data_IF_749088973211
#
_entry.id   IF_749088973211
#
_cell.length_a   1.000
_cell.length_b   1.000
_cell.length_c   1.000
_cell.angle_alpha   90.00
_cell.angle_beta   90.00
_cell.angle_gamma   90.00
#
_symmetry.space_group_name_H-M   'P 1'
#
loop_
_entity.id
_entity.type
_entity.pdbx_description
1 polymer ?
#
# COMPACT_ATOMS: atom_id res chain seq x y z
N UNK A 1 -14.64 -13.01 -15.69
CA UNK A 1 -14.54 -11.61 -15.50
C UNK A 1 -14.14 -12.09 -14.19
N UNK A 2 -12.96 -11.17 -14.08
CA UNK A 2 -12.06 -11.15 -12.54
C UNK A 2 -12.75 -9.79 -12.02
N UNK A 3 -13.20 -9.99 -10.82
CA UNK A 3 -13.38 -8.56 -10.05
C UNK A 3 -12.41 -8.78 -9.21
N UNK A 4 -12.26 -7.23 -8.62
CA UNK A 4 -10.97 -6.76 -8.21
C UNK A 4 -12.18 -5.32 -6.64
N UNK A 5 -11.86 -6.19 -5.76
CA UNK A 5 -12.01 -4.81 -4.49
C UNK A 5 -10.69 -4.47 -3.99
N UNK A 6 -11.22 -3.17 -3.87
CA UNK A 6 -10.08 -2.31 -3.26
C UNK A 6 -10.93 -1.87 -2.01
N UNK A 7 -9.56 -2.41 -0.71
CA UNK A 7 -10.11 -1.80 0.68
C UNK A 7 -8.99 -0.73 0.75
N UNK A 8 -9.92 0.36 1.36
CA UNK A 8 -8.64 1.67 1.95
C UNK A 8 -8.82 1.49 3.09
N UNK A 9 -7.82 1.62 4.51
CA UNK A 9 -7.90 1.28 5.35
C UNK A 9 -7.11 3.00 6.14
N UNK A 10 -7.85 3.66 6.94
CA UNK A 10 -6.92 4.84 7.61
C UNK A 10 -6.98 6.14 7.10
N UNK A 11 -7.08 7.12 7.55
CA UNK A 11 -6.79 8.49 7.23
C UNK A 11 -5.73 8.37 5.66
N UNK A 12 -4.81 7.99 5.37
CA UNK A 12 -4.03 7.50 4.48
C UNK A 12 -4.58 6.91 3.27
N UNK A 13 -5.24 5.87 3.52
CA UNK A 13 -6.00 5.10 2.91
C UNK A 13 -7.10 5.62 2.24
N UNK A 14 -7.91 5.85 2.85
CA UNK A 14 -9.17 6.88 2.41
C UNK A 14 -8.84 7.85 1.46
N UNK A 15 -7.86 9.26 1.82
CA UNK A 15 -7.41 10.06 1.39
C UNK A 15 -6.85 9.50 -0.31
N UNK A 16 -6.60 8.56 -0.28
CA UNK A 16 -5.39 8.16 -1.60
C UNK A 16 -6.43 7.50 -2.48
N UNK A 17 -7.16 6.57 -1.52
CA UNK A 17 -8.36 6.06 -2.45
C UNK A 17 -9.39 6.95 -2.95
N UNK A 18 -9.35 8.38 -2.40
CA UNK A 18 -10.79 8.83 -2.81
C UNK A 18 -9.82 9.88 -4.28
N UNK A 19 -8.84 10.02 -4.21
CA UNK A 19 -7.69 10.43 -5.13
C UNK A 19 -7.97 9.23 -6.54
N UNK A 20 -7.58 8.11 -5.98
CA UNK A 20 -7.74 6.83 -7.07
C UNK A 20 -8.98 7.02 -7.65
N UNK A 21 -10.21 7.19 -6.78
CA UNK A 21 -11.52 6.85 -7.81
C UNK A 21 -11.97 7.44 -8.46
N UNK A 22 -11.76 9.05 -7.64
CA UNK A 22 -11.42 10.51 -8.75
C UNK A 22 -10.77 10.16 -10.03
N UNK A 23 -9.61 9.56 -10.61
CA UNK A 23 -9.02 9.46 -11.67
C UNK A 23 -9.39 8.30 -12.15
N UNK A 24 -10.18 7.32 -12.00
CA UNK A 24 -10.77 6.33 -12.13
C UNK A 24 -12.23 6.57 -12.75
N UNK A 25 -12.32 7.54 -12.37
CA UNK A 25 -13.93 8.11 -12.76
C UNK A 25 -13.47 8.74 -14.11
N UNK A 26 -12.64 9.73 -13.82
CA UNK A 26 -11.96 10.37 -15.48
C UNK A 26 -11.23 9.91 -17.02
N UNK A 27 -10.92 8.57 -16.27
CA UNK A 27 -10.17 7.73 -17.08
C UNK A 27 -11.38 6.97 -17.84
N UNK A 28 -12.53 6.98 -17.37
CA UNK A 28 -13.92 6.16 -17.54
C UNK A 28 -14.55 7.22 -18.39
N UNK A 29 -13.78 8.20 -19.34
CA UNK A 29 -14.47 8.99 -19.80
C UNK A 29 -15.64 10.47 -18.62
N UNK A 30 -15.56 10.46 -17.49
CA UNK A 30 -16.03 11.44 -17.05
C UNK A 30 -17.35 11.27 -16.86
N UNK A 31 -17.85 10.17 -16.98
CA UNK A 31 -19.27 9.58 -16.83
C UNK A 31 -19.48 9.21 -15.49
N UNK A 32 -19.34 10.41 -14.63
CA UNK A 32 -20.47 10.75 -13.16
C UNK A 32 -21.72 9.45 -13.58
N UNK A 33 -22.00 8.08 -13.45
CA UNK A 33 -22.67 7.35 -13.41
C UNK A 33 -24.14 7.87 -13.18
N UNK A 34 -24.41 9.49 -13.92
CA UNK A 34 -25.98 9.81 -13.72
C UNK A 34 -26.65 9.91 -14.85
N UNK A 35 -26.33 9.48 -16.00
CA UNK A 35 -26.56 9.89 -16.98
C UNK A 35 -26.19 7.99 -17.83
N UNK A 36 -27.24 7.47 -18.73
CA UNK A 36 -27.32 6.53 -19.28
C UNK A 36 -26.75 6.40 -20.78
N UNK A 37 -26.29 5.59 -20.66
CA UNK A 37 -25.82 4.63 -21.71
C UNK A 37 -26.05 3.25 -21.38
N UNK A 38 -27.24 3.08 -22.16
CA UNK A 38 -27.76 1.54 -22.18
C UNK A 38 -27.24 0.71 -23.25
N UNK A 39 -26.44 -0.01 -23.16
CA UNK A 39 -25.91 -0.94 -24.28
C UNK A 39 -24.16 -0.17 -24.67
N UNK A 40 -23.35 -0.94 -24.83
CA UNK A 40 -22.14 -1.01 -25.50
C UNK A 40 -20.89 -0.77 -25.03
N UNK A 41 -20.72 -0.53 -23.63
CA UNK A 41 -19.21 -0.04 -22.78
C UNK A 41 -18.45 -1.76 -22.45
N UNK A 42 -17.30 -1.87 -23.10
CA UNK A 42 -16.47 -2.46 -22.42
C UNK A 42 -16.48 -3.27 -21.34
N UNK A 43 -16.85 -4.40 -21.81
CA UNK A 43 -16.63 -5.56 -20.18
C UNK A 43 -15.81 -5.70 -19.11
N UNK A 44 -14.36 -5.02 -19.87
CA UNK A 44 -13.27 -4.74 -18.72
C UNK A 44 -14.16 -3.82 -17.45
N UNK A 45 -14.68 -2.84 -18.01
CA UNK A 45 -15.14 -1.65 -16.66
C UNK A 45 -15.70 -2.02 -15.43
N UNK A 46 -16.49 -3.64 -15.70
CA UNK A 46 -16.96 -4.64 -14.42
C UNK A 46 -16.02 -4.83 -13.72
N UNK A 47 -14.74 -4.78 -13.77
CA UNK A 47 -13.71 -5.28 -12.87
C UNK A 47 -13.82 -4.49 -11.80
N UNK A 48 -14.13 -3.41 -11.73
CA UNK A 48 -13.77 -2.16 -10.70
C UNK A 48 -14.92 -1.51 -10.69
N UNK A 49 -15.98 -1.72 -10.91
CA UNK A 49 -17.68 -0.78 -10.61
C UNK A 49 -18.73 -2.47 -10.71
N UNK A 50 -19.49 -2.10 -9.50
CA UNK A 50 -20.81 -2.81 -10.29
C UNK A 50 -21.84 -2.08 -10.98
N UNK A 51 -22.49 -2.29 -11.68
CA UNK A 51 -23.79 -2.06 -12.33
C UNK A 51 -24.71 -2.51 -11.95
N UNK A 52 -25.95 -1.45 -10.78
CA UNK A 52 -26.57 -1.58 -10.48
C UNK A 52 -27.86 -1.26 -11.91
N UNK A 53 -29.31 -2.31 -11.36
CA UNK A 53 -30.51 -2.37 -12.28
C UNK A 53 -31.14 -0.88 -12.75
N UNK A 54 -30.32 0.21 -12.41
CA UNK A 54 -30.55 1.52 -12.61
C UNK A 54 -29.75 2.16 -13.66
N UNK A 55 -28.90 1.12 -13.94
CA UNK A 55 -27.43 1.76 -14.94
C UNK A 55 -26.29 2.78 -13.93
N UNK A 56 -26.32 2.37 -12.86
CA UNK A 56 -25.71 3.36 -12.12
C UNK A 56 -24.47 2.30 -11.56
N UNK A 57 -23.42 2.65 -12.19
CA UNK A 57 -22.05 2.75 -11.80
C UNK A 57 -21.67 2.58 -10.78
N UNK A 58 -21.38 1.60 -9.38
CA UNK A 58 -20.62 2.00 -8.29
C UNK A 58 -19.40 1.21 -7.76
N UNK A 59 -18.42 1.97 -7.65
CA UNK A 59 -17.00 1.21 -7.14
C UNK A 59 -17.04 0.15 -6.59
N UNK A 60 -16.40 -0.65 -6.47
CA UNK A 60 -15.88 -2.29 -5.47
C UNK A 60 -15.06 -1.42 -4.27
N UNK A 61 -14.98 -0.52 -3.80
CA UNK A 61 -14.63 -0.20 -2.50
C UNK A 61 -15.07 -0.14 -1.50
N UNK A 62 -14.22 -0.89 -0.45
CA UNK A 62 -14.85 -0.37 1.22
C UNK A 62 -13.49 0.40 1.72
N UNK A 63 -13.87 1.57 2.15
CA UNK A 63 -13.58 2.59 3.01
C UNK A 63 -13.41 2.56 4.80
N UNK A 64 -12.82 2.55 5.20
CA UNK A 64 -12.56 2.21 7.06
C UNK A 64 -11.91 2.90 7.20
N UNK A 65 -12.11 3.79 8.30
CA UNK A 65 -11.56 4.76 9.84
C UNK A 65 -12.42 4.17 10.82
N UNK A 66 -11.76 4.48 11.62
CA UNK A 66 -11.62 5.03 13.31
C UNK A 66 -11.99 5.48 13.81
N UNK A 67 -11.91 6.72 13.08
CA UNK A 67 -12.54 8.20 13.37
C UNK A 67 -13.07 8.43 11.87
N UNK A 68 -14.65 9.29 12.37
CA UNK A 68 -15.20 10.07 10.93
C UNK A 68 -14.84 10.92 10.63
N UNK A 69 -13.86 11.69 10.81
CA UNK A 69 -13.66 13.26 10.55
C UNK A 69 -13.28 12.87 8.92
N UNK A 70 -12.62 11.85 8.39
CA UNK A 70 -12.13 11.39 6.83
C UNK A 70 -13.64 11.27 6.32
N UNK A 71 -13.62 10.28 6.36
CA UNK A 71 -15.04 9.43 5.73
C UNK A 71 -16.34 10.57 5.70
N UNK A 72 -16.32 11.74 6.51
CA UNK A 72 -17.46 12.61 6.60
C UNK A 72 -17.00 13.68 5.30
N UNK A 73 -16.05 13.86 5.02
CA UNK A 73 -14.84 14.63 3.98
C UNK A 73 -15.40 14.05 2.84
N UNK A 74 -15.76 12.48 2.60
CA UNK A 74 -15.84 11.83 1.16
C UNK A 74 -17.69 11.29 1.40
N UNK A 75 -18.64 11.46 2.15
CA UNK A 75 -19.81 12.11 2.41
C UNK A 75 -20.11 13.52 2.15
N UNK A 76 -18.93 14.67 2.37
CA UNK A 76 -19.54 15.98 1.48
C UNK A 76 -19.18 16.20 0.82
N UNK A 77 -17.88 15.89 0.09
CA UNK A 77 -17.46 15.76 -1.27
C UNK A 77 -17.61 15.78 -2.21
N UNK A 78 -17.15 16.34 -3.88
CA UNK A 78 -17.56 15.99 -4.76
C UNK A 78 -18.21 14.74 -5.37
N UNK A 79 -17.93 13.51 -4.68
CA UNK A 79 -17.82 12.21 -5.08
C UNK A 79 -18.88 11.17 -4.07
N UNK A 80 -19.90 12.03 -3.07
CA UNK A 80 -20.67 11.52 -2.40
C UNK A 80 -21.78 10.52 -2.42
N UNK A 81 -21.86 10.49 -4.01
CA UNK A 81 -23.12 9.66 -4.52
C UNK A 81 -22.52 8.19 -5.33
N UNK A 82 -20.99 8.44 -5.01
CA UNK A 82 -20.49 7.27 -6.18
C UNK A 82 -20.64 6.09 -5.05
N UNK A 83 -20.13 6.68 -4.23
CA UNK A 83 -20.00 5.26 -2.56
C UNK A 83 -21.62 5.05 -1.80
N UNK A 84 -21.57 3.47 -2.07
CA UNK A 84 -22.61 3.25 -1.42
C UNK A 84 -22.32 3.96 -0.21
N UNK A 85 -23.11 4.04 1.06
CA UNK A 85 -22.87 4.40 2.74
C UNK A 85 -22.54 3.08 3.40
N UNK A 86 -23.09 2.14 3.27
CA UNK A 86 -22.58 0.83 3.95
C UNK A 86 -21.20 0.14 3.35
N UNK A 87 -20.43 0.74 2.23
CA UNK A 87 -19.09 0.48 1.96
C UNK A 87 -17.75 1.86 2.31
N UNK A 88 -19.04 2.36 3.76
CA UNK A 88 -17.90 3.47 4.63
C UNK A 88 -18.53 2.88 5.77
N UNK A 89 -17.39 2.51 6.65
CA UNK A 89 -17.04 1.91 7.76
C UNK A 89 -16.31 2.78 8.99
N UNK A 90 -16.83 3.48 9.36
CA UNK A 90 -16.69 4.52 10.81
C UNK A 90 -16.62 4.18 11.97
N UNK A 91 -15.34 3.90 13.12
CA UNK A 91 -15.37 4.09 14.14
C UNK A 91 -15.54 5.32 15.06
N UNK A 92 -16.30 5.12 16.12
CA UNK A 92 -16.15 6.14 17.39
C UNK A 92 -14.91 6.81 17.89
N UNK A 93 -14.01 5.46 17.79
CA UNK A 93 -12.01 6.25 18.68
C UNK A 93 -11.07 6.01 17.47
N UNK A 94 -10.54 6.73 18.05
CA UNK A 94 -8.90 6.53 17.10
C UNK A 94 -8.13 5.59 17.47
N UNK A 95 -7.20 5.10 16.97
CA UNK A 95 -5.90 4.40 17.24
C UNK A 95 -4.60 5.02 17.96
N UNK A 96 -4.94 6.35 17.42
CA UNK A 96 -3.94 7.40 18.53
C UNK A 96 -2.60 6.94 17.78
N UNK A 97 -2.18 6.71 16.95
CA UNK A 97 -0.78 5.93 16.68
C UNK A 97 -0.57 4.63 16.91
N UNK A 98 -1.17 3.95 17.86
CA UNK A 98 -0.72 3.18 18.24
C UNK A 98 -1.79 1.44 17.67
N UNK A 99 -0.50 1.06 17.44
CA UNK A 99 -0.89 -0.24 16.07
C UNK A 99 -1.80 -1.31 17.53
N UNK A 100 -1.20 -1.37 18.57
CA UNK A 100 -2.02 -2.61 19.86
C UNK A 100 -3.55 -1.93 19.83
N UNK A 101 -4.08 -1.13 19.55
CA UNK A 101 -5.32 0.32 20.05
C UNK A 101 -5.86 -0.50 18.51
N UNK A 102 -5.29 -0.50 17.37
CA UNK A 102 -5.85 -0.57 15.93
C UNK A 102 -6.32 -1.85 15.94
N UNK A 103 -5.49 -2.77 16.62
CA UNK A 103 -5.25 -4.49 16.51
C UNK A 103 -6.42 -5.36 17.11
N UNK A 104 -6.21 -4.77 18.71
CA UNK A 104 -6.48 -5.77 19.85
C UNK A 104 -8.47 -5.06 19.87
N UNK A 105 -8.02 -4.30 20.82
CA UNK A 105 -9.53 -3.68 21.61
C UNK A 105 -9.97 -3.08 20.48
N UNK A 106 -9.93 -2.06 20.16
CA UNK A 106 -10.80 -1.08 18.93
C UNK A 106 -10.98 -2.19 17.70
N UNK A 107 -9.93 -2.73 16.98
CA UNK A 107 -10.13 -2.99 15.76
C UNK A 107 -11.13 -4.38 15.64
N UNK A 108 -11.05 -5.19 16.89
CA UNK A 108 -11.91 -6.28 16.86
C UNK A 108 -13.52 -6.05 16.75
N UNK A 109 -13.63 -4.63 17.65
CA UNK A 109 -14.76 -4.30 17.60
C UNK A 109 -15.39 -4.07 15.75
N UNK A 110 -14.59 -3.67 15.22
CA UNK A 110 -15.25 -3.07 13.92
C UNK A 110 -14.76 -4.12 12.57
N UNK A 111 -14.10 -5.02 13.19
CA UNK A 111 -13.24 -6.36 12.15
C UNK A 111 -14.77 -6.89 11.73
N UNK A 112 -15.65 -7.18 11.92
CA UNK A 112 -16.88 -7.95 11.88
C UNK A 112 -17.87 -7.21 10.75
N UNK A 113 -17.64 -5.93 11.10
CA UNK A 113 -18.50 -4.78 10.26
C UNK A 113 -17.87 -4.69 8.96
N UNK A 114 -16.53 -4.64 8.84
CA UNK A 114 -15.58 -5.12 7.53
C UNK A 114 -15.91 -6.36 6.98
N UNK A 115 -15.61 -6.90 7.79
CA UNK A 115 -15.53 -8.46 6.74
C UNK A 115 -17.27 -8.50 6.54
N UNK A 116 -18.18 -8.03 6.93
CA UNK A 116 -19.30 -8.29 6.23
C UNK A 116 -19.87 -8.22 4.83
N UNK A 117 -19.21 -6.63 4.30
CA UNK A 117 -19.15 -6.94 3.05
C UNK A 117 -18.03 -7.01 2.27
N UNK A 118 -17.16 -7.26 2.50
CA UNK A 118 -15.99 -8.08 1.72
C UNK A 118 -16.12 -9.60 1.57
N UNK A 119 -17.15 -9.95 2.66
CA UNK A 119 -17.42 -11.70 2.24
C UNK A 119 -18.38 -11.50 1.63
N UNK A 120 -19.11 -10.55 1.04
CA UNK A 120 -20.20 -10.91 0.01
C UNK A 120 -19.78 -10.77 -1.24
N UNK A 121 -18.31 -10.66 -1.40
CA UNK A 121 -17.48 -10.03 -2.59
C UNK A 121 -16.68 -10.72 -3.21
N UNK A 122 -16.20 -11.46 -2.69
CA UNK A 122 -14.49 -12.16 -2.27
C UNK A 122 -14.57 -14.04 -2.53
N UNK A 123 -13.84 -14.32 -3.35
CA UNK A 123 -13.08 -15.96 -2.99
C UNK A 123 -11.71 -15.86 -3.43
N UNK A 124 -11.11 -16.21 -2.41
CA UNK A 124 -9.36 -16.64 -1.80
C UNK A 124 -8.43 -15.73 -2.71
N UNK A 125 -7.72 -15.69 -1.65
CA UNK A 125 -6.29 -15.93 -1.86
C UNK A 125 -5.07 -16.11 -0.43
N UNK A 126 -4.46 -17.56 -0.26
CA UNK A 126 -4.05 -17.86 0.86
C UNK A 126 -2.75 -18.01 0.37
N UNK A 127 -1.76 -16.57 0.96
CA UNK A 127 -0.45 -16.42 1.89
C UNK A 127 1.03 -16.84 0.79
N UNK A 128 1.84 -16.09 1.46
CA UNK A 128 2.40 -14.92 1.60
C UNK A 128 3.99 -14.52 1.36
N UNK A 129 4.81 -13.50 2.03
CA UNK A 129 6.29 -13.29 1.98
C UNK A 129 7.43 -12.90 1.49
N UNK A 130 6.91 -12.83 -0.41
CA UNK A 130 7.91 -11.85 -0.99
C UNK A 130 7.01 -11.21 -2.04
N UNK A 131 6.36 -9.76 -1.53
CA UNK A 131 5.41 -9.22 -2.65
C UNK A 131 5.74 -7.70 -2.13
N UNK A 132 6.83 -7.11 -2.15
CA UNK A 132 6.77 -6.22 -1.63
C UNK A 132 7.68 -5.02 -2.91
N UNK A 133 6.95 -5.10 -4.00
CA UNK A 133 7.23 -4.32 -4.80
C UNK A 133 7.79 -3.08 -4.97
N UNK A 134 8.99 -2.47 -5.81
CA UNK A 134 9.29 -1.17 -6.02
C UNK A 134 8.87 -0.52 -6.85
N UNK A 135 8.02 0.24 -7.27
CA UNK A 135 6.88 0.77 -8.03
C UNK A 135 7.52 2.56 -8.41
N UNK A 136 7.75 2.52 -9.69
CA UNK A 136 8.55 3.45 -10.01
C UNK A 136 7.91 4.40 -11.44
N UNK A 137 7.43 5.35 -11.56
CA UNK A 137 6.71 5.82 -12.49
C UNK A 137 7.82 7.38 -13.29
N UNK A 138 7.26 7.09 -14.62
CA UNK A 138 7.68 7.96 -15.28
C UNK A 138 7.20 8.13 -16.77
N UNK A 139 7.18 9.46 -17.25
CA UNK A 139 7.40 11.12 -17.06
C UNK A 139 6.44 11.34 -15.62
N UNK A 140 7.42 12.00 -14.82
CA UNK A 140 6.61 13.37 -13.59
C UNK A 140 7.29 15.20 -14.40
N UNK A 141 6.14 15.62 -14.83
CA UNK A 141 6.65 16.42 -15.75
C UNK A 141 5.29 17.24 -14.76
N UNK A 142 5.87 18.61 -14.62
CA UNK A 142 5.25 19.50 -13.97
C UNK A 142 3.75 20.25 -15.03
N UNK A 143 2.69 20.91 -14.64
CA UNK A 143 1.58 21.23 -15.74
C UNK A 143 2.51 22.86 -16.10
N UNK A 144 3.35 23.28 -15.71
CA UNK A 144 4.24 24.65 -16.00
C UNK A 144 4.96 24.17 -16.93
N UNK A 145 5.88 23.50 -17.26
CA UNK A 145 6.67 22.78 -18.31
C UNK A 145 6.26 21.91 -19.35
N UNK A 146 4.96 21.69 -19.17
CA UNK A 146 4.34 20.99 -20.23
C UNK A 146 5.09 21.19 -21.85
N UNK A 147 5.59 22.06 -21.98
CA UNK A 147 5.75 22.73 -23.59
C UNK A 147 7.03 22.57 -24.12
N UNK A 148 8.12 21.70 -23.46
CA UNK A 148 9.39 22.18 -24.03
C UNK A 148 10.06 20.28 -24.63
N UNK A 149 9.31 19.69 -24.23
CA UNK A 149 9.84 18.11 -25.09
C UNK A 149 8.70 16.89 -24.46
N UNK A 150 8.54 16.34 -26.09
CA UNK A 150 7.50 15.19 -26.16
C UNK A 150 9.17 13.84 -25.94
N UNK A 151 8.92 13.15 -24.74
CA UNK A 151 9.92 12.08 -24.40
C UNK A 151 9.33 10.93 -25.31
N UNK A 152 10.63 10.29 -25.66
CA UNK A 152 10.39 8.92 -26.28
C UNK A 152 10.24 7.92 -25.31
N UNK A 153 9.77 6.68 -25.71
CA UNK A 153 9.61 5.63 -25.10
C UNK A 153 10.91 5.21 -24.37
N UNK A 154 12.38 5.28 -25.27
CA UNK A 154 13.68 4.76 -25.02
C UNK A 154 13.40 5.65 -23.87
N UNK A 155 13.34 7.46 -23.60
CA UNK A 155 13.91 7.71 -22.30
C UNK A 155 12.89 7.57 -21.48
N UNK A 156 11.77 7.28 -21.39
CA UNK A 156 10.88 7.35 -20.27
C UNK A 156 10.91 5.93 -19.96
N UNK A 157 11.70 4.71 -20.27
CA UNK A 157 12.22 3.78 -20.51
C UNK A 157 13.42 3.62 -19.13
N UNK A 158 14.19 4.54 -19.71
CA UNK A 158 15.54 4.67 -18.94
C UNK A 158 15.00 5.45 -17.64
N UNK A 159 14.57 6.36 -17.84
CA UNK A 159 13.95 7.31 -16.49
C UNK A 159 13.40 6.42 -15.39
N UNK A 160 12.49 5.14 -16.07
CA UNK A 160 11.88 4.14 -15.26
C UNK A 160 13.38 3.51 -14.06
N UNK A 161 14.01 3.51 -14.65
CA UNK A 161 15.61 3.00 -14.09
C UNK A 161 16.20 4.00 -13.22
N UNK A 162 16.41 5.07 -12.84
CA UNK A 162 16.45 6.14 -12.57
C UNK A 162 15.89 6.45 -11.09
N UNK A 163 17.32 6.25 -9.57
CA UNK A 163 16.85 6.59 -8.38
C UNK A 163 15.61 7.51 -7.69
N UNK A 164 16.02 8.50 -9.09
CA UNK A 164 15.11 10.07 -8.73
C UNK A 164 13.86 9.72 -8.79
N UNK A 165 13.24 8.58 -10.01
CA UNK A 165 11.65 8.58 -9.95
C UNK A 165 11.12 7.77 -8.96
N UNK A 166 11.92 6.74 -8.29
CA UNK A 166 11.44 5.51 -7.43
C UNK A 166 10.62 5.97 -6.09
N UNK A 167 9.51 5.12 -5.98
CA UNK A 167 8.41 5.76 -4.91
C UNK A 167 9.18 5.21 -3.38
N UNK A 168 10.19 4.61 -3.78
CA UNK A 168 11.01 4.04 -2.19
C UNK A 168 11.96 4.06 -2.34
N UNK A 169 12.48 4.81 -1.41
CA UNK A 169 14.02 5.29 -1.13
C UNK A 169 15.18 4.36 -0.88
N UNK A 170 15.83 3.84 -1.82
CA UNK A 170 16.61 2.79 -2.06
C UNK A 170 17.45 2.57 -3.31
N UNK A 171 18.90 2.37 -2.67
CA UNK A 171 19.97 2.50 -4.37
C UNK A 171 19.67 0.97 -4.84
N UNK A 172 19.50 0.90 -6.01
CA UNK A 172 19.38 -0.15 -6.93
C UNK A 172 20.01 -0.79 -6.96
N UNK A 173 21.23 -0.29 -7.33
CA UNK A 173 22.87 -0.50 -7.35
C UNK A 173 23.75 -1.10 -6.25
N UNK A 174 22.66 -1.41 -5.15
CA UNK A 174 22.94 -1.94 -3.97
C UNK A 174 22.35 -3.71 -3.65
N UNK A 175 21.57 -3.84 -4.79
CA UNK A 175 20.57 -5.09 -5.37
C UNK A 175 20.68 -5.41 -6.32
N UNK A 176 19.99 -6.73 -6.83
CA UNK A 176 19.61 -7.47 -8.11
C UNK A 176 18.08 -7.52 -7.97
N UNK A 177 17.91 -7.02 -9.34
CA UNK A 177 16.45 -6.98 -9.84
C UNK A 177 16.27 -8.47 -10.06
N UNK A 178 15.29 -9.22 -9.63
CA UNK A 178 14.53 -10.52 -9.70
C UNK A 178 13.65 -10.36 -10.78
N UNK A 179 12.97 -9.78 -10.93
CA UNK A 179 11.97 -9.32 -12.08
C UNK A 179 11.80 -7.58 -12.17
N UNK A 180 11.09 -7.13 -13.24
CA UNK A 180 10.85 -6.12 -13.88
C UNK A 180 9.19 -6.19 -14.94
N UNK A 181 8.43 -5.66 -14.14
CA UNK A 181 7.31 -5.09 -15.20
C UNK A 181 6.91 -3.47 -16.13
N UNK A 182 7.11 -4.06 -16.80
CA UNK A 182 7.20 -2.47 -17.72
C UNK A 182 5.71 -2.19 -17.73
N UNK A 183 5.23 -1.74 -17.43
CA UNK A 183 3.44 -1.09 -17.98
C UNK A 183 3.17 0.38 -18.27
N UNK A 184 3.46 0.15 -19.77
CA UNK A 184 3.16 1.26 -20.60
C UNK A 184 1.66 1.75 -20.67
N UNK A 185 1.47 3.48 -21.01
CA UNK A 185 0.55 3.63 -21.30
C UNK A 185 0.32 4.98 -22.64
N UNK A 186 -0.40 4.96 -23.88
CA UNK A 186 -0.41 5.82 -24.71
C UNK A 186 0.31 5.59 -26.24
N UNK A 187 0.39 6.77 -26.14
CA UNK A 187 1.10 6.36 -28.07
C UNK A 187 2.52 5.34 -28.24
N UNK A 188 2.58 4.01 -27.92
CA UNK A 188 3.66 3.46 -27.39
C UNK A 188 3.69 1.92 -28.75
N UNK A 189 4.60 2.14 -29.11
CA UNK A 189 4.94 1.20 -30.34
C UNK A 189 5.82 -0.30 -29.92
N UNK A 190 4.94 -1.59 -29.73
CA UNK A 190 5.96 -2.58 -29.33
C UNK A 190 7.71 -2.65 -29.75
N UNK A 191 7.88 -1.99 -31.01
CA UNK A 191 9.46 -2.48 -31.32
C UNK A 191 9.82 -1.31 -30.60
N UNK A 192 9.75 -0.32 -30.34
CA UNK A 192 10.73 0.56 -30.00
C UNK A 192 10.77 0.33 -28.09
N UNK A 193 9.63 -0.49 -27.90
CA UNK A 193 9.62 -0.89 -26.17
C UNK A 193 10.84 -1.92 -26.17
N UNK A 194 10.69 -3.26 -26.67
CA UNK A 194 11.59 -4.13 -27.12
C UNK A 194 12.82 -3.55 -27.77
N UNK A 195 13.46 -2.44 -27.85
CA UNK A 195 14.54 -2.02 -28.59
C UNK A 195 15.26 -1.21 -27.19
N UNK A 196 13.97 -0.38 -26.31
CA UNK A 196 14.36 0.40 -25.21
C UNK A 196 15.14 -0.67 -24.01
N UNK A 197 14.10 -1.64 -24.14
CA UNK A 197 14.64 -2.81 -22.99
C UNK A 197 16.33 -3.52 -23.28
N UNK A 198 16.17 -3.88 -25.07
CA UNK A 198 17.89 -4.21 -25.37
C UNK A 198 18.66 -3.15 -24.81
N UNK A 199 18.52 -2.02 -24.98
CA UNK A 199 19.49 -1.38 -24.50
C UNK A 199 20.04 -0.92 -23.07
N UNK A 200 18.60 -1.48 -22.13
CA UNK A 200 18.88 -1.24 -21.12
C UNK A 200 19.30 -2.79 -20.20
N UNK A 201 19.29 -3.67 -20.96
CA UNK A 201 19.96 -5.15 -20.67
C UNK A 201 21.42 -5.29 -21.13
N UNK A 202 21.85 -4.08 -21.74
CA UNK A 202 23.63 -4.14 -22.18
C UNK A 202 23.82 -3.07 -20.77
N UNK A 203 23.32 -2.43 -20.12
CA UNK A 203 23.38 -1.14 -19.35
C UNK A 203 23.83 -2.06 -17.34
N UNK A 204 25.00 -1.84 -17.44
CA UNK A 204 26.10 -2.31 -16.48
C UNK A 204 25.73 -2.09 -15.00
N UNK A 205 24.90 -1.17 -14.94
CA UNK A 205 24.73 -0.73 -13.61
C UNK A 205 23.38 -1.16 -13.39
N UNK A 206 22.51 -1.83 -14.16
CA UNK A 206 21.44 -2.56 -14.18
C UNK A 206 21.60 -3.94 -14.16
N UNK A 207 21.87 -4.81 -13.00
CA UNK A 207 21.93 -6.45 -12.95
C UNK A 207 21.09 -7.11 -12.13
N UNK A 208 20.70 -8.03 -12.98
CA UNK A 208 19.40 -9.56 -12.97
C UNK A 208 20.32 -10.42 -11.81
N UNK A 209 19.61 -11.46 -11.67
CA UNK A 209 20.10 -12.30 -10.73
C UNK A 209 19.90 -13.18 -12.25
N UNK A 210 20.77 -14.25 -11.92
CA UNK A 210 21.84 -15.15 -12.44
C UNK A 210 20.62 -16.12 -13.19
N UNK A 211 19.35 -17.14 -12.26
CA UNK A 211 18.82 -17.58 -12.61
C UNK A 211 17.33 -16.73 -13.35
N UNK A 212 17.25 -15.16 -13.33
CA UNK A 212 16.36 -14.79 -14.14
C UNK A 212 17.08 -13.66 -14.87
N UNK A 213 17.50 -13.88 -15.84
CA UNK A 213 18.34 -13.09 -16.92
C UNK A 213 17.02 -12.65 -17.84
N UNK A 214 15.72 -12.64 -18.42
CA UNK A 214 14.86 -12.34 -18.96
C UNK A 214 13.56 -11.71 -18.09
N UNK A 215 14.01 -11.43 -16.94
CA UNK A 215 12.93 -11.18 -15.81
C UNK A 215 12.13 -9.90 -16.38
N UNK A 216 11.99 -9.61 -17.45
CA UNK A 216 11.05 -8.24 -18.01
C UNK A 216 9.45 -8.70 -18.51
N UNK A 217 8.50 -8.40 -18.07
CA UNK A 217 7.60 -8.06 -18.23
C UNK A 217 6.71 -7.36 -18.93
N UNK A 218 5.98 -7.21 -19.96
CA UNK A 218 5.62 -5.97 -20.80
C UNK A 218 4.52 -5.92 -20.90
N UNK A 219 3.26 -4.87 -20.51
CA UNK A 219 2.03 -4.45 -20.21
C UNK A 219 1.64 -2.89 -21.29
N UNK A 220 0.90 -3.04 -22.17
CA UNK A 220 0.60 -1.40 -23.46
C UNK A 220 -0.52 -0.98 -23.00
N UNK A 221 -1.04 -0.41 -22.71
CA UNK A 221 -2.07 0.36 -22.56
C UNK A 221 -2.40 1.14 -23.45
N UNK A 222 -2.82 1.35 -24.91
CA UNK A 222 -3.00 2.38 -25.98
C UNK A 222 -3.70 3.52 -25.79
N UNK A 223 -4.37 3.50 -24.62
CA UNK A 223 -5.29 5.18 -24.00
C UNK A 223 -4.24 5.72 -23.42
N UNK A 224 -4.12 7.17 -23.74
CA UNK A 224 -2.95 8.35 -23.54
C UNK A 224 -3.06 8.15 -21.77
N UNK A 225 -1.95 8.48 -20.79
CA UNK A 225 -3.10 8.85 -19.52
C UNK A 225 -3.81 9.68 -19.14
N UNK A 226 -4.61 9.84 -18.02
CA UNK A 226 -5.16 10.94 -18.00
C UNK A 226 -4.77 11.64 -17.14
N UNK A 227 -4.93 13.20 -16.91
CA UNK A 227 -4.44 13.93 -15.44
C UNK A 227 -6.18 14.39 -15.02
N UNK A 228 -6.22 14.83 -13.53
CA UNK A 228 -6.67 15.37 -12.87
C UNK A 228 -7.14 16.58 -13.20
N UNK A 229 -8.35 17.49 -13.45
CA UNK A 229 -8.33 18.70 -13.99
C UNK A 229 -7.68 19.95 -12.43
N UNK A 230 -6.75 20.50 -12.98
CA UNK A 230 -6.33 21.41 -11.69
C UNK A 230 -5.09 20.95 -11.30
N UNK A 231 -4.92 19.71 -11.36
CA UNK A 231 -3.31 18.78 -10.98
C UNK A 231 -1.96 19.36 -11.38
N UNK A 232 -1.22 19.39 -10.63
CA UNK A 232 0.08 19.95 -10.90
C UNK A 232 1.00 18.90 -12.14
N UNK A 233 0.33 17.77 -12.33
CA UNK A 233 0.81 17.06 -13.56
C UNK A 233 0.31 17.57 -15.22
N UNK A 234 1.16 17.57 -15.94
CA UNK A 234 1.04 18.37 -17.57
C UNK A 234 0.90 16.99 -17.90
N UNK A 235 -0.35 16.84 -18.94
CA UNK A 235 -1.25 16.24 -19.65
C UNK A 235 0.39 15.32 -21.23
N UNK A 236 0.55 13.88 -20.73
CA UNK A 236 1.83 13.48 -21.67
C UNK A 236 0.67 12.44 -22.81
N UNK A 237 1.42 12.17 -24.04
CA UNK A 237 1.16 11.10 -24.91
C UNK A 237 1.50 9.99 -24.35
N UNK A 238 2.43 9.95 -23.95
CA UNK A 238 2.86 8.19 -23.08
C UNK A 238 3.81 8.53 -21.62
N UNK A 239 3.41 7.47 -20.70
CA UNK A 239 4.23 7.27 -19.50
C UNK A 239 4.26 5.72 -19.45
N UNK A 240 5.24 5.25 -18.73
CA UNK A 240 5.54 3.91 -18.39
C UNK A 240 5.61 4.37 -16.46
N UNK A 241 4.99 2.80 -15.93
CA UNK A 241 4.91 2.62 -14.61
C UNK A 241 5.79 1.21 -14.70
N UNK A 242 7.13 1.25 -13.86
CA UNK A 242 7.55 0.03 -13.65
C UNK A 242 7.29 -0.31 -11.93
N UNK A 243 7.27 -1.83 -12.10
CA UNK A 243 6.88 -2.71 -10.94
C UNK A 243 8.07 -3.68 -11.09
N UNK A 244 9.11 -3.58 -10.44
CA UNK A 244 10.19 -4.26 -9.91
C UNK A 244 10.25 -4.64 -8.49
N UNK A 245 11.01 -6.05 -8.55
CA UNK A 245 11.10 -6.74 -7.42
C UNK A 245 12.57 -6.98 -7.22
N UNK A 246 13.44 -6.38 -6.51
CA UNK A 246 14.86 -6.21 -6.47
C UNK A 246 15.18 -6.14 -5.01
N UNK A 247 16.15 -6.50 -4.66
CA UNK A 247 16.41 -7.07 -3.11
C UNK A 247 17.18 -5.47 -2.55
N UNK A 248 17.52 -4.65 -3.26
CA UNK A 248 17.69 -3.39 -2.85
C UNK A 248 16.51 -2.93 -1.77
N UNK A 249 15.46 -2.68 -1.84
CA UNK A 249 14.10 -2.93 -0.98
C UNK A 249 14.49 -3.12 0.40
N UNK A 250 15.51 -4.11 0.55
CA UNK A 250 15.89 -4.59 2.27
C UNK A 250 16.82 -3.53 2.97
N UNK A 251 17.54 -2.44 1.83
CA UNK A 251 17.55 -0.52 2.86
C UNK A 251 16.80 0.23 3.40
N UNK A 252 15.45 -0.30 2.98
CA UNK A 252 14.53 0.44 3.21
C UNK A 252 14.25 -0.26 4.78
N UNK A 253 13.76 -1.25 4.68
CA UNK A 253 13.43 -2.60 5.93
C UNK A 253 15.00 -2.30 6.90
N UNK A 254 15.88 -2.53 6.68
CA UNK A 254 17.01 -2.08 7.52
C UNK A 254 17.19 -0.73 8.52
N UNK A 255 16.74 0.63 7.64
CA UNK A 255 16.55 1.92 7.66
C UNK A 255 15.17 1.92 9.13
N UNK A 256 14.27 1.27 8.49
CA UNK A 256 13.42 1.39 9.37
C UNK A 256 13.32 -0.09 10.92
N UNK A 257 13.81 -0.75 10.66
CA UNK A 257 14.46 -1.79 11.89
C UNK A 257 15.43 -1.43 12.89
N UNK A 258 16.58 0.06 12.05
CA UNK A 258 17.43 0.53 12.95
C UNK A 258 17.06 1.53 13.82
N UNK A 259 15.46 2.45 13.51
CA UNK A 259 14.84 3.14 13.93
C UNK A 259 14.42 2.64 14.87
N UNK A 260 14.02 1.63 15.15
CA UNK A 260 12.72 0.77 15.80
C UNK A 260 13.72 0.31 17.04
N UNK A 261 15.34 -0.28 16.37
CA UNK A 261 16.34 -1.17 17.55
C UNK A 261 16.14 -0.18 18.49
N UNK A 262 16.59 1.25 18.17
CA UNK A 262 17.42 2.11 18.89
C UNK A 262 16.42 2.66 20.20
N UNK A 263 15.14 2.77 20.09
CA UNK A 263 14.14 3.02 21.25
C UNK A 263 14.19 1.78 22.26
N UNK A 264 14.01 0.24 21.01
CA UNK A 264 13.80 -0.97 22.10
C UNK A 264 15.11 -0.87 22.94
N UNK A 265 16.03 -0.72 22.37
CA UNK A 265 17.17 -1.30 23.21
C UNK A 265 16.99 -0.30 24.53
N UNK A 266 16.64 0.91 24.07
CA UNK A 266 16.77 1.87 25.81
C UNK A 266 15.81 1.29 26.66
N UNK A 267 14.62 1.32 26.42
CA UNK A 267 13.52 0.81 27.03
C UNK A 267 13.97 -1.11 27.92
N UNK A 268 14.38 -1.55 26.90
CA UNK A 268 15.30 -2.44 27.47
C UNK A 268 16.24 -2.59 28.40
N UNK A 269 16.71 -1.74 28.59
CA UNK A 269 18.33 -1.57 29.37
C UNK A 269 17.92 -0.48 30.61
N UNK A 270 16.47 -0.28 30.82
CA UNK A 270 15.51 0.87 31.90
C UNK A 270 14.96 -0.57 32.40
N UNK A 271 14.69 -1.55 31.92
CA UNK A 271 13.56 -2.63 32.50
C UNK A 271 14.12 -3.79 33.08
N UNK A 272 15.09 -4.00 32.59
CA UNK A 272 16.23 -5.09 33.13
C UNK A 272 16.77 -5.17 34.20
N UNK A 273 16.98 -3.78 35.16
CA UNK A 273 17.52 -3.90 36.60
C UNK A 273 16.09 -3.95 37.42
N UNK A 274 15.02 -3.82 36.98
CA UNK A 274 13.87 -3.47 37.08
C UNK A 274 13.01 -5.14 37.64
N UNK A 275 13.38 -5.49 36.14
CA UNK A 275 12.56 -7.00 36.39
C UNK A 275 13.39 -7.82 37.51
N UNK A 276 14.88 -7.28 37.16
CA UNK A 276 15.64 -8.24 38.23
C UNK A 276 14.76 -8.45 39.85
N UNK A 277 15.01 -6.96 40.28
CA UNK A 277 14.61 -6.16 41.30
C UNK A 277 13.01 -6.98 41.43
N UNK A 278 12.19 -7.45 41.14
CA UNK A 278 10.75 -7.89 40.98
C UNK A 278 11.17 -9.35 40.93
N UNK A 279 12.14 -9.84 40.56
CA UNK A 279 12.04 -11.17 40.40
C UNK A 279 11.45 -11.86 39.56
N UNK A 280 11.22 -11.28 38.08
CA UNK A 280 9.86 -11.85 37.29
C UNK A 280 10.61 -12.76 36.57
N UNK A 281 9.74 -13.84 36.71
CA UNK A 281 10.04 -14.96 35.31
C UNK A 281 9.90 -14.49 34.26
N UNK A 282 11.06 -14.58 33.34
CA UNK A 282 10.98 -14.56 31.78
C UNK A 282 10.30 -16.13 31.51
N UNK A 283 8.68 -16.03 31.02
CA UNK A 283 8.29 -17.56 30.41
C UNK A 283 8.05 -17.25 29.07
N UNK A 284 8.05 -18.64 29.03
CA UNK A 284 7.59 -18.80 27.26
C UNK A 284 7.18 -18.21 26.65
N UNK A 285 7.25 -17.46 24.87
CA UNK A 285 6.75 -16.26 24.38
C UNK A 285 5.67 -17.17 23.91
N UNK A 286 4.19 -16.26 24.26
CA UNK A 286 3.43 -16.25 23.27
C UNK A 286 2.73 -14.73 23.24
N UNK A 287 2.52 -14.27 22.39
CA UNK A 287 1.59 -13.21 22.25
C UNK A 287 0.15 -13.30 22.21
N UNK A 288 -0.45 -12.51 23.40
CA UNK A 288 -1.82 -12.55 23.67
C UNK A 288 -2.36 -10.96 24.07
N UNK A 289 -2.56 -9.93 23.49
CA UNK A 289 -2.94 -8.53 24.46
C UNK A 289 -3.72 -8.58 25.54
N UNK A 290 -3.45 -8.14 26.72
CA UNK A 290 -4.54 -7.80 27.50
C UNK A 290 -4.56 -6.34 28.27
N UNK A 291 -5.42 -5.49 27.86
CA UNK A 291 -5.42 -4.21 28.94
C UNK A 291 -6.36 -4.97 30.08
N UNK A 292 -5.71 -3.92 31.15
CA UNK A 292 -6.44 -4.04 32.66
C UNK A 292 -6.30 -3.12 32.72
N UNK A 293 -7.73 -2.99 33.93
CA UNK A 293 -7.88 -0.99 34.01
C UNK A 293 -6.67 -0.69 35.21
N UNK A 294 -6.69 0.46 34.96
CA UNK A 294 -5.90 1.73 35.78
C UNK A 294 -6.63 1.59 37.33
N UNK A 295 -5.73 1.45 38.26
CA UNK A 295 -6.14 1.72 39.84
C UNK A 295 -4.67 1.17 40.76
N UNK A 296 -3.41 0.81 40.09
CA UNK A 296 -2.47 0.29 40.10
C UNK A 296 -1.22 0.52 39.60
N UNK A 297 -0.15 1.91 39.23
CA UNK A 297 1.06 2.10 38.72
C UNK A 297 1.65 1.42 37.69
N UNK A 298 1.65 1.94 36.59
CA UNK A 298 3.12 1.54 35.80
C UNK A 298 3.19 0.45 35.51
N UNK A 299 2.68 0.57 33.59
CA UNK A 299 3.21 -0.49 33.03
C UNK A 299 3.70 0.33 31.46
N UNK A 300 4.94 -0.03 31.08
CA UNK A 300 5.61 0.26 29.57
C UNK A 300 5.26 -1.08 28.63
N UNK A 301 4.89 -1.03 28.23
CA UNK A 301 4.32 -1.56 27.05
C UNK A 301 5.29 -1.46 25.76
N UNK A 302 6.12 -2.27 25.05
CA UNK A 302 6.73 -2.06 24.03
C UNK A 302 6.22 -3.46 22.75
N UNK A 303 5.96 -3.27 21.89
CA UNK A 303 5.67 -3.48 20.89
C UNK A 303 6.78 -3.92 19.28
N UNK A 304 6.98 -4.89 19.79
CA UNK A 304 7.91 -5.09 17.82
C UNK A 304 7.35 -5.88 17.25
N UNK A 305 6.13 -6.53 16.21
CA UNK A 305 5.56 -7.18 15.45
C UNK A 305 6.56 -7.08 14.17
N UNK A 306 7.61 -8.19 14.14
CA UNK A 306 8.31 -8.62 12.55
C UNK A 306 8.10 -10.26 12.79
N UNK A 307 7.03 -11.09 12.17
CA UNK A 307 6.89 -12.35 11.46
C UNK A 307 8.47 -12.63 11.54
N UNK A 308 8.86 -14.01 11.48
CA UNK A 308 9.92 -14.98 11.51
C UNK A 308 10.25 -14.83 9.95
N UNK A 309 11.67 -14.33 9.73
CA UNK A 309 11.94 -14.58 8.78
C UNK A 309 13.88 -14.80 9.19
N UNK A 310 14.39 -16.11 9.19
CA UNK A 310 15.93 -16.48 9.86
C UNK A 310 16.89 -15.35 8.95
N UNK A 311 18.62 -15.47 8.90
CA UNK A 311 18.73 -15.77 10.59
C UNK A 311 19.13 -14.50 10.56
N UNK A 312 18.16 -13.44 10.78
CA UNK A 312 18.61 -12.01 11.87
C UNK A 312 18.17 -12.52 13.06
N UNK A 313 18.65 -11.76 14.12
CA UNK A 313 18.28 -12.78 15.21
C UNK A 313 17.14 -12.45 15.71
N UNK A 314 17.00 -13.71 17.10
CA UNK A 314 15.14 -13.28 17.64
C UNK A 314 15.42 -12.05 18.34
N UNK A 315 14.64 -11.17 17.88
CA UNK A 315 14.02 -10.01 18.64
C UNK A 315 12.52 -10.48 19.74
N UNK A 316 13.09 -10.83 21.24
CA UNK A 316 12.34 -11.74 21.92
C UNK A 316 11.92 -10.43 22.94
N UNK A 317 10.75 -10.36 22.45
CA UNK A 317 9.34 -9.38 23.20
C UNK A 317 9.31 -10.01 24.85
N UNK A 318 9.45 -8.87 25.88
CA UNK A 318 9.47 -9.95 27.04
C UNK A 318 7.77 -9.20 27.74
N UNK A 319 7.26 -10.52 28.23
CA UNK A 319 5.98 -9.28 29.15
C UNK A 319 6.26 -9.87 30.66
N UNK A 320 6.07 -8.89 31.31
CA UNK A 320 6.71 -8.85 32.82
C UNK A 320 5.20 -9.52 33.90
N UNK A 321 4.94 -10.13 34.31
CA UNK A 321 3.79 -10.99 34.99
C UNK A 321 4.27 -10.36 36.44
N UNK A 322 3.64 -9.50 37.31
CA UNK A 322 3.90 -9.59 39.08
C UNK A 322 3.31 -10.73 39.59
N UNK A 323 3.99 -11.58 40.58
CA UNK A 323 3.53 -12.66 41.06
C UNK A 323 2.60 -11.64 41.85
N UNK A 324 1.52 -12.59 42.12
CA UNK A 324 0.34 -13.21 42.82
C UNK A 324 0.81 -13.04 44.41
N UNK A 325 1.20 -12.61 45.39
CA UNK A 325 0.92 -13.27 46.55
C UNK A 325 -0.20 -14.04 47.12
N UNK A 326 -0.52 -15.26 46.71
CA UNK A 326 -1.50 -16.22 47.49
C UNK A 326 -1.15 -15.86 48.75
N UNK A 327 -2.04 -15.17 49.63
CA UNK A 327 -2.23 -14.73 51.25
C UNK A 327 -3.07 -16.47 51.54
N UNK A 328 -2.04 -17.35 52.25
CA UNK A 328 -2.32 -18.65 52.75
C UNK A 328 -3.15 -17.58 53.96
#
# INVERSE_FOLDING_TARGET
MHECISIHVGQAGVQIGNACWELYCLEHNGQIPTDKTIGGGDDTFNTFFSETGAGKHVPRAVSVDLEPTVIDEVHTGTYRQLLHPEQLVTGKEDAANNYARGHYPIGKEIIDLVLDPIRKLTNLVPYPRIHFLLATYAPVISAEKAYHEQLTVAEITNAGFEPANQMVKCNPRHGKYMACCLLYHGDVVPKDVNAAIATIKTKRTIQFVDWCPTGFKVGINYQPPTVVPGGDLAKVQQAVCMLSNTAAIAEAWAHLDHKIRLPLRRIMRRLEPIALREKMRVKNINLSAAILPSSLGTVLFVFCGAAHCGPILPIKVIFLKKRKKEYS
#
